data_IF_455134867772
#
_entry.id   IF_455134867772
#
_cell.length_a   1.000
_cell.length_b   1.000
_cell.length_c   1.000
_cell.angle_alpha   90.00
_cell.angle_beta   90.00
_cell.angle_gamma   90.00
#
_symmetry.space_group_name_H-M   'P 1'
#
loop_
_entity.id
_entity.type
_entity.pdbx_description
1 polymer ?
#
# COMPACT_ATOMS: atom_id res chain seq x y z
N UNK A 1 18.68 -0.06 21.54
CA UNK A 1 17.84 0.97 21.50
C UNK A 1 19.01 2.60 20.73
N UNK A 2 20.23 2.51 21.05
CA UNK A 2 20.90 3.75 20.51
C UNK A 2 21.71 3.80 19.23
N UNK A 3 21.64 2.18 18.92
CA UNK A 3 21.81 1.90 17.46
C UNK A 3 20.70 1.97 16.83
N UNK A 4 19.24 1.83 17.02
CA UNK A 4 18.23 2.03 16.02
C UNK A 4 17.85 3.37 16.10
N UNK A 5 17.99 4.15 16.94
CA UNK A 5 17.57 5.83 16.84
C UNK A 5 19.28 6.31 16.00
N UNK A 6 20.01 6.34 15.96
CA UNK A 6 21.45 6.23 14.92
C UNK A 6 21.17 6.38 13.03
N UNK A 7 20.28 5.21 13.34
CA UNK A 7 19.64 4.14 12.06
C UNK A 7 18.81 5.34 11.46
N UNK A 8 17.83 5.79 12.07
CA UNK A 8 16.87 6.55 12.07
C UNK A 8 17.49 7.96 11.61
N UNK A 9 18.27 8.74 12.94
CA UNK A 9 18.72 10.16 12.14
C UNK A 9 19.25 9.66 10.84
N UNK A 10 20.39 8.74 10.61
CA UNK A 10 21.11 8.77 9.17
C UNK A 10 19.99 8.82 7.99
N UNK A 11 18.62 8.35 8.04
CA UNK A 11 18.01 7.57 7.25
C UNK A 11 17.08 8.90 6.99
N UNK A 12 16.83 10.04 7.97
CA UNK A 12 15.97 11.11 7.92
C UNK A 12 17.06 12.14 7.21
N UNK A 13 18.21 11.99 7.61
CA UNK A 13 19.01 13.15 7.01
C UNK A 13 19.31 12.78 5.45
N UNK A 14 19.36 11.71 4.75
CA UNK A 14 18.80 11.00 3.36
C UNK A 14 17.59 11.48 2.78
N UNK A 15 16.58 11.50 3.69
CA UNK A 15 15.49 12.06 3.56
C UNK A 15 15.09 12.89 3.01
N UNK A 16 16.04 14.21 3.60
CA UNK A 16 16.08 15.89 3.65
C UNK A 16 17.07 16.24 3.14
N UNK A 17 17.64 15.20 1.85
CA UNK A 17 18.84 15.49 0.61
C UNK A 17 20.31 16.02 2.02
N UNK A 18 20.42 15.54 2.70
CA UNK A 18 21.58 15.88 3.75
C UNK A 18 22.51 14.30 3.36
N UNK A 19 24.18 14.48 3.71
CA UNK A 19 24.86 14.04 3.64
C UNK A 19 24.71 12.75 4.64
N UNK A 20 24.58 11.57 4.31
CA UNK A 20 24.13 10.24 5.61
C UNK A 20 25.96 10.00 5.28
N UNK A 21 25.78 9.08 6.62
CA UNK A 21 27.05 8.58 6.90
C UNK A 21 27.03 7.15 6.27
N UNK A 22 26.17 6.71 5.71
CA UNK A 22 26.45 5.54 5.00
C UNK A 22 25.16 5.13 4.48
N UNK A 23 24.88 4.21 3.54
CA UNK A 23 23.64 4.08 2.62
C UNK A 23 22.59 3.18 3.30
N UNK A 24 21.86 3.63 3.78
CA UNK A 24 20.96 2.75 4.43
C UNK A 24 20.43 1.69 3.71
N UNK A 25 20.56 -0.14 4.44
CA UNK A 25 19.99 -1.12 3.56
C UNK A 25 18.27 -1.14 3.99
N UNK A 26 17.70 -1.11 3.19
CA UNK A 26 15.97 -1.03 2.99
C UNK A 26 16.01 -2.83 2.73
N UNK A 27 15.22 -3.54 2.93
CA UNK A 27 14.39 -5.05 2.64
C UNK A 27 13.35 -5.24 3.36
N UNK A 28 12.58 -5.32 2.19
CA UNK A 28 11.11 -6.06 2.43
C UNK A 28 11.00 -7.56 2.30
N UNK A 29 10.52 -8.14 2.99
CA UNK A 29 10.19 -9.49 2.86
C UNK A 29 8.73 -10.03 2.66
N UNK A 30 8.47 -10.42 1.35
CA UNK A 30 7.38 -11.20 1.62
C UNK A 30 6.86 -12.09 2.25
N UNK A 31 5.67 -12.29 3.04
CA UNK A 31 5.32 -13.37 3.50
C UNK A 31 5.67 -14.92 3.17
N UNK A 32 5.32 -14.92 2.04
CA UNK A 32 5.86 -16.00 1.08
C UNK A 32 7.33 -16.73 1.28
N UNK A 33 8.02 -15.65 0.92
CA UNK A 33 9.59 -15.44 1.62
C UNK A 33 10.20 -16.20 2.54
N UNK A 34 9.32 -15.64 3.41
CA UNK A 34 9.72 -15.93 5.24
C UNK A 34 9.29 -17.45 4.54
N UNK A 35 8.71 -17.87 4.96
CA UNK A 35 7.67 -19.13 5.02
C UNK A 35 8.60 -20.28 4.11
N UNK A 36 9.45 -19.71 2.90
CA UNK A 36 10.61 -20.78 2.07
C UNK A 36 11.75 -20.55 2.64
N UNK A 37 12.11 -19.62 3.19
CA UNK A 37 13.72 -19.65 3.79
C UNK A 37 13.69 -20.20 4.98
N UNK A 38 12.23 -20.42 5.53
CA UNK A 38 12.65 -20.92 7.16
C UNK A 38 11.45 -22.50 6.79
N UNK A 39 11.49 -22.80 5.38
CA UNK A 39 11.09 -23.70 5.41
C UNK A 39 9.77 -24.39 6.23
N UNK A 40 9.29 -23.34 6.50
CA UNK A 40 7.20 -23.86 6.43
C UNK A 40 6.28 -23.77 5.95
N UNK A 41 5.23 -24.59 6.46
CA UNK A 41 4.24 -24.74 5.56
C UNK A 41 3.29 -23.32 5.40
N UNK A 42 3.18 -22.79 3.99
CA UNK A 42 2.73 -21.06 3.67
C UNK A 42 1.23 -21.10 4.09
N UNK A 43 0.91 -22.25 3.94
CA UNK A 43 -0.70 -22.22 3.73
C UNK A 43 -0.87 -22.59 5.58
N UNK A 44 -0.49 -23.41 6.44
CA UNK A 44 0.00 -22.97 7.71
C UNK A 44 -0.07 -21.64 8.68
N UNK A 45 1.58 -21.52 8.18
CA UNK A 45 2.02 -19.89 8.59
C UNK A 45 1.19 -19.20 8.03
N UNK A 46 0.46 -18.69 7.64
CA UNK A 46 -0.82 -17.72 7.64
C UNK A 46 -1.88 -18.20 8.13
N UNK A 47 -2.20 -19.19 9.13
CA UNK A 47 -3.17 -19.32 9.78
C UNK A 47 -2.54 -19.32 11.39
N UNK A 48 -1.54 -19.70 11.35
CA UNK A 48 -0.35 -19.90 12.70
C UNK A 48 0.74 -18.75 12.92
N UNK A 49 0.20 -17.54 13.90
CA UNK A 49 1.28 -16.64 13.80
C UNK A 49 1.96 -16.54 14.68
N UNK A 50 2.47 -17.66 15.47
CA UNK A 50 3.44 -17.53 16.43
C UNK A 50 4.44 -18.25 15.52
N UNK A 51 4.13 -19.31 14.76
CA UNK A 51 4.93 -19.85 13.84
C UNK A 51 5.68 -18.62 12.70
N UNK A 52 4.88 -17.65 12.46
CA UNK A 52 5.37 -17.10 11.35
C UNK A 52 6.05 -15.99 11.94
N UNK A 53 5.85 -15.19 12.85
CA UNK A 53 6.70 -14.52 13.86
C UNK A 53 7.60 -15.36 13.78
N UNK A 54 7.80 -16.19 14.33
CA UNK A 54 8.86 -17.20 14.74
C UNK A 54 10.08 -17.07 13.51
N UNK A 55 9.71 -17.71 12.42
CA UNK A 55 9.98 -17.46 10.61
C UNK A 55 10.79 -15.64 10.54
N UNK A 56 9.58 -15.19 10.82
CA UNK A 56 10.07 -13.88 10.57
C UNK A 56 11.41 -13.29 11.55
N UNK A 57 11.26 -13.66 12.69
CA UNK A 57 12.56 -13.46 13.89
C UNK A 57 13.74 -13.87 13.08
N UNK A 58 13.62 -15.02 12.25
CA UNK A 58 14.82 -15.54 11.97
C UNK A 58 15.62 -15.23 11.08
N UNK A 59 14.47 -14.48 10.07
CA UNK A 59 14.97 -14.15 8.35
C UNK A 59 15.44 -12.39 9.40
N UNK A 60 15.49 -12.10 10.22
CA UNK A 60 15.94 -10.55 10.58
C UNK A 60 16.66 -10.70 10.67
N UNK A 61 17.51 -11.67 11.65
CA UNK A 61 18.53 -12.59 12.20
C UNK A 61 19.64 -12.93 11.16
N UNK A 62 19.03 -12.80 10.12
CA UNK A 62 20.11 -13.30 8.99
C UNK A 62 20.27 -12.51 8.03
N UNK A 63 19.80 -11.36 7.82
CA UNK A 63 20.20 -10.44 7.19
C UNK A 63 20.22 -9.28 7.90
N UNK A 64 21.66 -8.62 7.60
CA UNK A 64 21.90 -7.47 7.86
C UNK A 64 21.23 -5.94 7.12
N UNK A 65 20.16 -5.75 8.05
CA UNK A 65 19.09 -4.58 7.80
C UNK A 65 18.90 -3.34 8.20
N UNK A 66 18.83 -1.98 7.76
CA UNK A 66 18.27 -0.78 8.39
C UNK A 66 17.13 -0.40 8.57
N UNK A 67 16.17 -1.08 7.53
CA UNK A 67 15.07 -0.36 7.41
C UNK A 67 14.32 -1.83 6.50
N UNK A 68 13.10 -2.06 7.06
CA UNK A 68 11.87 -2.97 6.77
C UNK A 68 10.77 -2.48 6.68
N UNK A 69 9.62 -2.44 5.71
CA UNK A 69 8.36 -2.30 5.90
C UNK A 69 8.01 -3.72 6.76
N UNK A 70 6.95 -2.88 7.62
CA UNK A 70 5.83 -4.32 8.28
C UNK A 70 5.36 -5.32 7.31
N UNK A 71 5.63 -6.63 6.98
CA UNK A 71 5.21 -7.89 6.66
C UNK A 71 3.45 -7.27 6.02
N UNK A 72 3.38 -7.30 4.62
CA UNK A 72 2.05 -6.49 4.13
C UNK A 72 1.66 -8.48 3.98
N UNK A 73 0.84 -8.69 5.90
CA UNK A 73 0.60 -10.00 6.21
C UNK A 73 -1.32 -9.35 5.41
N UNK A 74 -1.87 -10.30 4.69
CA UNK A 74 -3.43 -10.53 4.09
C UNK A 74 -3.87 -11.75 4.90
N UNK A 75 -4.26 -11.50 6.12
CA UNK A 75 -4.71 -12.38 7.48
C UNK A 75 -5.97 -13.38 6.32
N UNK A 76 -5.62 -14.71 5.83
CA UNK A 76 -6.99 -15.43 5.22
C UNK A 76 -8.30 -15.58 6.01
N UNK A 77 -8.17 -15.52 7.47
CA UNK A 77 -9.12 -15.42 8.39
C UNK A 77 -10.22 -14.65 8.55
N UNK A 78 -9.66 -13.33 8.28
CA UNK A 78 -10.49 -12.16 8.33
C UNK A 78 -11.07 -11.84 6.66
N UNK A 79 -10.53 -12.65 5.83
CA UNK A 79 -10.58 -12.50 4.07
C UNK A 79 -11.73 -13.81 4.36
N UNK A 80 -11.87 -14.70 5.04
CA UNK A 80 -12.53 -16.22 4.87
C UNK A 80 -14.11 -15.49 5.86
N UNK A 81 -14.12 -14.60 7.16
CA UNK A 81 -14.79 -13.60 7.71
C UNK A 81 -15.74 -13.03 7.12
N UNK A 82 -15.31 -12.39 5.82
CA UNK A 82 -15.97 -11.19 5.52
C UNK A 82 -16.48 -12.23 3.90
N UNK A 83 -15.86 -13.90 2.97
CA UNK A 83 -16.22 -14.24 2.20
C UNK A 83 -15.70 -13.22 0.86
N UNK A 84 -14.27 -12.80 0.91
CA UNK A 84 -13.26 -11.94 0.32
C UNK A 84 -13.67 -12.49 -0.96
N UNK A 85 -13.67 -12.03 -2.17
CA UNK A 85 -13.50 -11.81 -3.71
C UNK A 85 -11.73 -11.74 -4.32
N UNK A 86 -11.58 -10.66 -3.00
CA UNK A 86 -10.69 -9.96 -3.59
C UNK A 86 -9.26 -10.36 -3.12
N UNK A 87 -8.92 -11.27 -2.14
CA UNK A 87 -8.07 -11.47 -1.54
C UNK A 87 -8.55 -12.86 -1.03
N UNK A 88 -7.62 -13.62 -1.65
CA UNK A 88 -7.90 -15.08 -1.75
C UNK A 88 -6.37 -16.09 -1.46
N UNK A 89 -6.30 -16.94 -0.77
CA UNK A 89 -5.31 -17.86 0.08
C UNK A 89 -5.42 -19.03 -1.03
N UNK A 90 -4.42 -19.22 -2.43
CA UNK A 90 -4.30 -20.42 -2.92
C UNK A 90 -4.19 -21.72 -2.29
N UNK A 91 -5.33 -22.54 -2.37
CA UNK A 91 -5.02 -23.52 -1.87
C UNK A 91 -4.15 -24.47 -1.55
N UNK A 92 -3.37 -24.40 -2.51
CA UNK A 92 -1.78 -25.47 -3.43
C UNK A 92 -0.43 -24.71 -2.70
N UNK A 93 -0.26 -23.37 -2.57
CA UNK A 93 0.71 -22.84 -2.47
C UNK A 93 0.83 -22.25 -1.19
N UNK A 94 -0.68 -21.55 -0.61
CA UNK A 94 -0.65 -21.02 0.39
C UNK A 94 -0.47 -19.14 0.09
N UNK A 95 -0.16 -18.82 -1.58
CA UNK A 95 -0.26 -17.52 -1.53
C UNK A 95 -1.14 -16.94 -1.27
N UNK A 96 -1.24 -15.67 -0.99
CA UNK A 96 -2.36 -14.78 -1.69
C UNK A 96 -2.44 -14.33 -2.89
N UNK A 97 -3.92 -14.29 -3.05
CA UNK A 97 -4.20 -13.68 -4.53
C UNK A 97 -4.71 -12.70 -4.58
N UNK A 98 -4.74 -11.80 -5.55
CA UNK A 98 -5.88 -11.08 -5.70
C UNK A 98 -6.49 -10.46 -7.34
N UNK A 99 -7.10 -11.56 -7.32
CA UNK A 99 -8.04 -11.85 -8.57
C UNK A 99 -8.84 -10.10 -8.79
N UNK A 100 -9.03 -10.48 -10.15
CA UNK A 100 -9.71 -9.07 -10.50
C UNK A 100 -11.03 -8.96 -10.50
N UNK A 101 -11.59 -7.82 -9.28
CA UNK A 101 -13.25 -7.69 -9.25
C UNK A 101 -13.60 -6.57 -10.25
N UNK A 102 -14.27 -6.41 -10.76
CA UNK A 102 -14.90 -5.66 -10.89
C UNK A 102 -16.32 -5.12 -10.08
N UNK A 103 -15.68 -3.99 -9.46
CA UNK A 103 -16.51 -3.92 -8.12
C UNK A 103 -17.33 -2.69 -8.29
N UNK A 104 -17.17 -1.64 -9.10
CA UNK A 104 -17.70 -0.36 -9.68
C UNK A 104 -18.00 -0.76 -11.08
N UNK A 105 -19.38 -0.74 -11.09
CA UNK A 105 -19.98 -0.17 -12.51
C UNK A 105 -20.03 1.01 -13.04
N UNK A 106 -19.89 1.23 -14.58
CA UNK A 106 -19.68 1.85 -14.67
C UNK A 106 -20.84 3.19 -15.16
N UNK A 107 -22.16 2.89 -14.70
CA UNK A 107 -23.27 3.50 -14.80
C UNK A 107 -23.17 4.14 -13.30
N UNK A 108 -22.38 3.93 -12.32
CA UNK A 108 -22.09 4.30 -10.43
C UNK A 108 -21.17 5.42 -10.61
N UNK A 109 -20.46 5.88 -11.55
CA UNK A 109 -19.56 6.93 -11.44
C UNK A 109 -20.10 8.40 -10.78
N UNK A 110 -21.13 8.47 -11.20
CA UNK A 110 -21.89 9.50 -10.93
C UNK A 110 -21.93 9.42 -9.29
N UNK A 111 -22.52 8.29 -8.90
CA UNK A 111 -22.42 8.34 -7.46
C UNK A 111 -21.37 8.35 -6.57
N UNK A 112 -20.15 7.68 -7.46
CA UNK A 112 -18.83 7.46 -6.44
C UNK A 112 -18.23 9.47 -6.83
N UNK A 113 -18.70 10.02 -7.80
CA UNK A 113 -18.19 11.16 -7.67
C UNK A 113 -18.68 11.85 -6.70
N UNK A 114 -20.12 12.04 -6.67
CA UNK A 114 -21.15 12.75 -5.85
C UNK A 114 -20.66 12.39 -4.19
N UNK A 115 -20.70 11.22 -3.95
CA UNK A 115 -20.55 10.58 -2.40
C UNK A 115 -19.52 9.07 -2.38
N UNK A 116 -17.67 9.29 -2.89
CA UNK A 116 -16.93 7.99 -2.73
C UNK A 116 -17.44 7.53 -1.19
N UNK A 117 -17.47 7.96 -0.54
CA UNK A 117 -17.64 6.77 0.61
C UNK A 117 -19.05 5.83 0.68
N UNK A 118 -20.25 6.64 0.09
CA UNK A 118 -21.19 6.34 0.24
C UNK A 118 -21.08 5.00 -0.78
N UNK A 119 -20.86 5.34 -1.87
CA UNK A 119 -20.81 4.57 -2.94
C UNK A 119 -20.06 3.15 -2.81
N UNK A 120 -18.75 3.39 -2.46
CA UNK A 120 -18.11 2.14 -2.15
C UNK A 120 -18.79 1.47 -0.94
N UNK A 121 -19.35 1.92 0.48
CA UNK A 121 -19.64 1.26 0.92
C UNK A 121 -20.84 0.35 0.58
N UNK A 122 -21.79 1.20 0.10
CA UNK A 122 -22.65 0.76 -0.55
C UNK A 122 -22.84 0.00 -1.77
N UNK A 123 -21.91 -0.04 -2.46
CA UNK A 123 -22.06 -0.78 -3.89
C UNK A 123 -21.01 -1.61 -4.11
N UNK A 124 -19.48 -1.07 -3.71
CA UNK A 124 -18.23 -1.90 -4.07
C UNK A 124 -17.75 -2.64 -2.86
N UNK A 125 -17.98 -2.63 -2.12
CA UNK A 125 -17.79 -3.44 -0.57
C UNK A 125 -18.74 -4.68 -0.68
N UNK A 126 -19.92 -4.56 -1.07
CA UNK A 126 -20.94 -5.84 -1.20
C UNK A 126 -20.80 -6.85 -2.39
N UNK A 127 -19.96 -6.40 -3.13
CA UNK A 127 -19.14 -7.03 -4.44
C UNK A 127 -18.07 -7.87 -4.20
N UNK A 128 -17.15 -6.70 -3.07
CA UNK A 128 -15.62 -7.39 -3.05
C UNK A 128 -16.35 -8.53 -2.11
N UNK A 129 -17.14 -8.11 -1.11
CA UNK A 129 -17.40 -9.26 0.05
C UNK A 129 -18.71 -10.03 0.40
N UNK A 130 -18.67 -11.14 -0.20
CA UNK A 130 -19.93 -11.72 -0.40
C UNK A 130 -20.98 -11.43 0.65
N UNK A 131 -20.41 -11.67 2.09
CA UNK A 131 -21.03 -11.77 3.14
C UNK A 131 -21.65 -10.14 3.57
N UNK A 132 -20.77 -9.27 3.20
CA UNK A 132 -21.51 -7.68 3.38
C UNK A 132 -22.81 -7.71 2.24
N UNK A 133 -22.78 -7.96 1.14
CA UNK A 133 -24.06 -7.95 0.01
C UNK A 133 -25.11 -9.07 0.68
N UNK A 134 -24.76 -9.30 2.36
CA UNK A 134 -25.95 -10.25 2.76
C UNK A 134 -26.96 -9.51 3.47
N UNK A 135 -28.32 -9.44 3.64
CA UNK A 135 -29.07 -8.30 4.51
C UNK A 135 -29.06 -8.79 5.92
N UNK A 136 -29.15 -7.38 7.06
CA UNK A 136 -28.69 -7.69 8.22
C UNK A 136 -30.15 -8.29 8.80
N UNK A 137 -29.31 -8.96 9.67
CA UNK A 137 -28.46 -8.68 10.39
C UNK A 137 -27.17 -9.56 10.06
N UNK A 138 -26.68 -10.45 9.35
CA UNK A 138 -26.36 -11.22 8.85
C UNK A 138 -24.86 -10.59 8.35
N UNK A 139 -24.52 -9.96 7.62
CA UNK A 139 -23.63 -8.15 7.37
C UNK A 139 -23.11 -7.60 7.80
N UNK A 140 -23.88 -6.91 8.88
CA UNK A 140 -23.29 -6.05 10.26
C UNK A 140 -22.91 -7.33 11.11
N UNK A 141 -23.02 -8.76 11.22
CA UNK A 141 -22.22 -9.47 12.33
C UNK A 141 -20.67 -10.27 11.60
N UNK A 142 -20.70 -9.94 10.33
CA UNK A 142 -19.66 -10.43 9.43
C UNK A 142 -18.69 -9.19 9.51
N UNK A 143 -18.95 -8.22 9.47
CA UNK A 143 -18.49 -6.69 9.72
C UNK A 143 -18.29 -7.12 11.15
N UNK A 144 -19.10 -6.66 11.80
CA UNK A 144 -18.76 -6.74 13.52
C UNK A 144 -17.38 -8.41 13.87
N UNK A 145 -17.75 -9.13 13.38
CA UNK A 145 -16.79 -9.85 13.30
C UNK A 145 -15.46 -9.89 13.27
N UNK A 146 -14.91 -9.75 11.65
CA UNK A 146 -14.29 -8.99 11.53
C UNK A 146 -13.06 -7.75 11.85
N UNK A 147 -13.73 -7.24 12.03
CA UNK A 147 -13.05 -6.02 13.05
C UNK A 147 -12.84 -6.03 14.35
N UNK A 148 -13.53 -6.99 15.10
CA UNK A 148 -13.23 -7.68 15.78
C UNK A 148 -11.84 -8.77 16.06
N UNK A 149 -11.92 -9.43 15.15
CA UNK A 149 -10.80 -9.91 14.37
C UNK A 149 -8.95 -9.40 13.86
N UNK A 150 -9.87 -8.16 13.74
CA UNK A 150 -8.26 -7.15 12.91
C UNK A 150 -8.32 -6.61 14.75
N UNK A 151 -8.62 -5.81 15.55
CA UNK A 151 -8.49 -5.65 16.56
C UNK A 151 -7.73 -6.42 17.43
N UNK A 152 -8.35 -7.80 17.85
CA UNK A 152 -7.74 -8.35 18.85
C UNK A 152 -6.30 -9.79 18.13
N UNK A 153 -6.65 -9.61 16.92
CA UNK A 153 -5.98 -10.64 16.47
C UNK A 153 -4.75 -9.97 15.35
N UNK A 154 -4.87 -9.07 14.45
CA UNK A 154 -4.16 -8.29 13.60
C UNK A 154 -3.44 -7.45 14.12
N UNK A 155 -3.80 -6.58 15.23
CA UNK A 155 -3.08 -5.77 15.55
C UNK A 155 -1.87 -5.98 16.14
N UNK A 156 -2.39 -7.39 17.08
CA UNK A 156 -1.42 -8.19 18.03
C UNK A 156 0.14 -9.21 17.29
N UNK A 157 -0.50 -9.29 16.38
CA UNK A 157 0.16 -9.19 15.19
C UNK A 157 0.91 -8.61 14.96
N UNK A 158 1.42 -7.19 14.47
CA UNK A 158 1.66 -6.36 14.06
C UNK A 158 2.93 -5.63 15.21
N UNK A 159 2.22 -5.81 16.63
CA UNK A 159 3.06 -5.19 17.85
C UNK A 159 4.04 -6.15 18.00
N UNK A 160 4.15 -7.56 17.69
CA UNK A 160 4.49 -9.07 17.45
C UNK A 160 6.05 -8.48 16.20
N UNK A 161 5.55 -7.99 15.20
CA UNK A 161 6.60 -7.94 14.23
C UNK A 161 7.21 -6.50 14.30
N UNK A 162 6.47 -5.87 14.88
CA UNK A 162 7.14 -4.53 15.59
C UNK A 162 8.08 -4.65 16.67
N UNK A 163 8.06 -5.24 17.32
CA UNK A 163 9.14 -6.09 18.82
C UNK A 163 10.43 -6.77 18.16
N UNK A 164 9.66 -7.75 17.41
CA UNK A 164 11.06 -8.62 16.63
C UNK A 164 12.14 -7.69 15.51
N UNK A 165 11.31 -6.50 15.34
CA UNK A 165 11.93 -5.59 14.16
C UNK A 165 13.24 -4.66 15.28
N UNK A 166 12.27 -3.97 16.14
CA UNK A 166 12.97 -3.22 17.03
C UNK A 166 14.63 -4.53 17.44
N UNK A 167 14.29 -5.81 18.30
CA UNK A 167 15.35 -6.24 18.80
C UNK A 167 16.37 -6.92 17.85
N UNK A 168 15.96 -6.94 16.62
CA UNK A 168 16.81 -7.24 15.94
C UNK A 168 17.51 -5.70 15.30
N UNK A 169 17.99 -4.69 16.13
CA UNK A 169 17.91 -3.63 15.57
C UNK A 169 17.53 -3.03 14.25
N UNK A 170 16.83 -2.94 13.50
CA UNK A 170 16.53 -2.56 12.26
C UNK A 170 14.71 -1.92 12.68
N UNK A 171 14.49 -0.87 11.94
CA UNK A 171 13.50 0.08 11.98
C UNK A 171 12.42 -0.63 10.53
N UNK A 172 11.12 -0.12 11.52
CA UNK A 172 9.74 -0.69 10.64
C UNK A 172 9.75 1.54 9.87
N UNK A 173 9.82 1.36 8.91
CA UNK A 173 9.72 2.72 8.11
C UNK A 173 8.33 2.77 7.81
N UNK A 174 7.33 1.58 7.54
CA UNK A 174 5.91 1.41 6.90
C UNK A 174 5.40 2.45 8.48
N UNK A 175 4.29 3.32 7.93
CA UNK A 175 3.70 3.98 8.95
C UNK A 175 1.82 3.75 8.21
N UNK A 176 1.58 4.38 7.12
CA UNK A 176 -0.09 4.47 6.90
C UNK A 176 0.11 4.13 5.42
N UNK A 177 -0.63 3.25 4.60
CA UNK A 177 -0.63 3.08 3.42
C UNK A 177 -1.67 3.96 2.72
N UNK A 178 -1.18 4.41 1.45
CA UNK A 178 -2.36 4.88 0.87
C UNK A 178 -1.68 4.85 -0.60
N UNK A 179 -3.11 4.97 -1.41
CA UNK A 179 -3.12 4.61 -2.94
C UNK A 179 -3.34 6.22 -3.54
N UNK A 180 -2.50 6.48 -4.68
CA UNK A 180 -2.79 7.70 -5.64
C UNK A 180 -4.19 7.48 -6.17
N UNK A 181 -5.23 8.37 -6.57
CA UNK A 181 -6.09 8.06 -6.68
C UNK A 181 -6.69 7.26 -8.12
N UNK A 182 -6.20 7.39 -8.70
CA UNK A 182 -5.91 6.52 -10.33
C UNK A 182 -5.77 4.95 -10.14
N UNK A 183 -4.86 4.91 -9.36
CA UNK A 183 -4.68 3.23 -8.72
C UNK A 183 -5.58 2.97 -8.02
N UNK A 184 -6.02 3.44 -6.87
CA UNK A 184 -7.25 3.28 -5.92
C UNK A 184 -8.87 3.37 -7.14
N UNK A 185 -9.11 3.88 -8.05
CA UNK A 185 -10.00 4.09 -8.88
C UNK A 185 -9.82 2.42 -10.17
N UNK A 186 -8.20 1.81 -10.32
CA UNK A 186 -7.95 1.54 -11.17
C UNK A 186 -8.08 -0.10 -11.15
N UNK A 187 -7.04 -0.09 -10.10
CA UNK A 187 -6.91 -1.72 -9.70
C UNK A 187 -8.35 -1.94 -8.26
N UNK A 188 -8.63 -1.32 -7.36
CA UNK A 188 -9.50 -1.59 -6.35
C UNK A 188 -10.87 -1.33 -7.00
N UNK A 189 -11.14 -0.91 -7.11
CA UNK A 189 -12.68 -0.07 -7.56
C UNK A 189 -13.14 -1.04 -9.12
N UNK A 190 -13.00 -0.13 -10.15
CA UNK A 190 -13.42 -1.02 -11.40
C UNK A 190 -12.48 -1.98 -12.33
N UNK A 191 -11.70 -2.20 -11.17
CA UNK A 191 -10.49 -3.34 -12.54
C UNK A 191 -9.61 -3.07 -13.66
N UNK A 192 -8.40 -3.39 -13.99
CA UNK A 192 -7.56 -3.08 -14.39
C UNK A 192 -8.15 -3.03 -16.05
N UNK A 193 -8.77 -4.26 -16.57
CA UNK A 193 -9.53 -4.76 -17.87
C UNK A 193 -10.76 -3.59 -18.14
N UNK A 194 -11.55 -3.02 -17.02
CA UNK A 194 -12.54 -2.14 -17.48
C UNK A 194 -11.59 -1.01 -17.51
N UNK A 195 -10.71 -0.46 -16.38
CA UNK A 195 -10.36 1.07 -16.65
C UNK A 195 -9.69 1.47 -17.80
N UNK A 196 -9.29 0.33 -18.50
CA UNK A 196 -8.63 0.54 -19.88
C UNK A 196 -9.83 0.91 -20.75
N UNK A 197 -10.77 0.34 -20.74
CA UNK A 197 -11.94 0.87 -21.81
C UNK A 197 -12.20 2.12 -21.19
N UNK A 198 -12.45 2.56 -20.04
CA UNK A 198 -12.84 3.93 -19.58
C UNK A 198 -12.45 4.62 -20.03
N UNK A 199 -10.90 4.82 -19.94
CA UNK A 199 -9.94 5.85 -20.37
C UNK A 199 -10.28 6.26 -22.26
N UNK A 200 -10.74 5.53 -23.19
CA UNK A 200 -11.28 6.02 -23.84
C UNK A 200 -13.01 6.20 -24.28
N UNK A 201 -13.57 6.29 -23.17
CA UNK A 201 -14.71 6.11 -23.79
C UNK A 201 -15.81 6.75 -22.42
N UNK A 202 -15.18 6.79 -20.90
CA UNK A 202 -15.32 7.67 -20.15
C UNK A 202 -14.70 8.52 -19.23
N UNK A 203 -13.77 9.28 -20.26
CA UNK A 203 -12.77 10.35 -19.99
C UNK A 203 -13.11 11.34 -18.75
N UNK A 204 -14.03 12.05 -18.81
CA UNK A 204 -14.42 12.94 -18.22
C UNK A 204 -14.71 12.21 -16.60
N UNK A 205 -15.40 11.40 -17.08
CA UNK A 205 -15.69 10.41 -15.67
C UNK A 205 -14.95 9.78 -14.86
N UNK A 206 -13.44 9.57 -15.81
CA UNK A 206 -12.51 8.79 -14.97
C UNK A 206 -11.55 9.84 -14.08
N UNK A 207 -11.66 11.35 -14.60
CA UNK A 207 -10.91 12.32 -13.91
C UNK A 207 -11.67 12.85 -13.09
N UNK A 208 -13.28 12.73 -13.37
CA UNK A 208 -13.57 13.28 -12.11
C UNK A 208 -14.00 11.94 -10.44
N UNK A 209 -13.61 11.32 -10.67
CA UNK A 209 -13.77 10.30 -10.34
C UNK A 209 -12.29 10.08 -9.47
N UNK A 210 -11.18 10.39 -10.14
CA UNK A 210 -9.96 10.65 -9.45
C UNK A 210 -9.97 11.44 -8.39
N UNK A 211 -10.35 12.73 -9.31
CA UNK A 211 -10.67 14.24 -8.20
C UNK A 211 -11.34 14.05 -6.88
N UNK A 212 -12.47 13.06 -6.78
CA UNK A 212 -13.03 12.85 -5.78
C UNK A 212 -12.83 11.73 -4.78
N UNK A 213 -11.90 10.64 -5.42
CA UNK A 213 -10.87 10.05 -4.47
C UNK A 213 -9.68 10.76 -3.61
N UNK A 214 -9.47 11.87 -4.44
CA UNK A 214 -7.89 12.53 -3.74
C UNK A 214 -8.64 12.95 -2.54
N UNK A 215 -9.60 13.81 -2.27
CA UNK A 215 -9.87 14.18 -0.63
C UNK A 215 -9.75 13.25 -0.08
N UNK A 216 -10.52 11.81 -0.18
CA UNK A 216 -11.16 10.59 0.91
C UNK A 216 -9.54 10.06 1.04
N UNK A 217 -8.83 9.96 0.03
CA UNK A 217 -7.31 9.50 0.36
C UNK A 217 -6.35 10.69 1.36
N UNK A 218 -6.37 11.83 1.12
CA UNK A 218 -5.87 12.76 2.22
C UNK A 218 -6.49 12.85 3.21
N UNK A 219 -7.75 12.81 3.42
CA UNK A 219 -8.48 12.21 5.08
C UNK A 219 -8.06 11.31 5.59
N UNK A 220 -8.41 10.39 4.90
CA UNK A 220 -7.37 8.94 5.17
C UNK A 220 -5.87 9.08 6.04
N UNK A 221 -4.75 9.38 5.07
CA UNK A 221 -3.67 9.60 5.52
C UNK A 221 -3.86 10.74 7.09
N UNK A 222 -4.42 11.65 6.95
CA UNK A 222 -4.56 12.63 7.87
C UNK A 222 -4.87 12.05 9.29
N UNK A 223 -5.83 11.33 8.87
CA UNK A 223 -6.43 10.42 10.61
C UNK A 223 -5.58 9.11 10.96
N UNK A 224 -5.14 8.77 9.85
CA UNK A 224 -4.37 7.58 10.27
C UNK A 224 -2.66 7.02 10.77
N UNK A 225 -2.22 8.70 9.57
CA UNK A 225 -0.34 8.48 9.66
C UNK A 225 -0.51 9.31 11.90
N UNK A 226 0.37 7.89 12.30
CA UNK A 226 1.15 8.02 13.50
C UNK A 226 2.42 8.46 13.07
N UNK A 227 2.63 9.21 12.18
CA UNK A 227 3.92 9.82 12.00
C UNK A 227 4.47 10.70 13.40
N UNK A 228 5.84 10.90 13.71
CA UNK A 228 5.91 11.83 14.94
C UNK A 228 6.61 12.93 14.47
N UNK A 229 7.35 13.84 15.21
CA UNK A 229 7.51 15.20 14.63
C UNK A 229 8.58 15.39 13.31
N UNK A 230 9.03 14.35 13.24
CA UNK A 230 10.37 13.85 12.34
C UNK A 230 9.55 13.07 10.96
N UNK A 231 8.30 12.75 11.00
CA UNK A 231 7.77 12.83 9.68
C UNK A 231 8.15 11.25 10.02
N UNK A 232 8.87 10.81 10.87
CA UNK A 232 8.59 8.52 10.90
C UNK A 232 7.45 8.14 11.97
N UNK A 233 7.17 6.92 11.07
CA UNK A 233 7.36 6.34 9.81
C UNK A 233 6.45 6.72 8.83
N UNK A 234 7.20 6.59 7.95
CA UNK A 234 6.74 6.80 6.29
C UNK A 234 4.87 6.74 6.24
N UNK A 235 3.94 7.98 5.47
CA UNK A 235 2.82 7.15 4.39
C UNK A 235 3.48 6.32 3.63
N UNK A 236 2.84 5.21 3.12
CA UNK A 236 3.92 4.69 1.78
C UNK A 236 2.67 4.37 0.98
N UNK A 237 3.15 4.39 -0.16
CA UNK A 237 2.26 3.53 -2.01
C UNK A 237 3.03 2.94 -2.50
N UNK A 238 2.29 1.46 -3.36
CA UNK A 238 2.77 1.09 -4.72
C UNK A 238 2.05 1.44 -5.53
N UNK A 239 2.69 2.05 -6.41
CA UNK A 239 1.77 2.55 -7.81
C UNK A 239 2.65 1.53 -8.94
N UNK A 240 1.31 0.79 -9.39
CA UNK A 240 1.33 -0.29 -10.50
C UNK A 240 1.24 0.45 -11.87
N UNK A 241 0.53 1.25 -11.82
CA UNK A 241 -0.70 1.68 -13.46
C UNK A 241 0.70 2.37 -14.00
N UNK A 242 1.46 3.25 -13.77
CA UNK A 242 1.75 4.51 -14.25
C UNK A 242 2.66 3.61 -15.52
N UNK A 243 3.31 2.44 -15.55
CA UNK A 243 3.45 1.56 -17.05
C UNK A 243 2.74 1.13 -17.74
N UNK A 244 1.62 0.93 -17.28
CA UNK A 244 0.53 0.74 -17.89
C UNK A 244 -0.02 1.64 -19.12
N UNK A 245 0.10 3.00 -18.80
CA UNK A 245 -0.48 3.64 -19.53
C UNK A 245 0.72 4.67 -20.06
N UNK A 246 0.39 5.25 -21.19
CA UNK A 246 1.00 6.23 -22.04
C UNK A 246 1.11 7.61 -21.68
N UNK A 247 1.97 8.35 -21.97
CA UNK A 247 2.05 9.36 -21.41
C UNK A 247 0.86 10.67 -21.49
N UNK A 248 0.29 10.89 -21.97
CA UNK A 248 -0.91 11.25 -22.56
C UNK A 248 -1.98 10.83 -21.33
N UNK A 249 -1.99 9.73 -21.21
CA UNK A 249 -3.00 8.92 -20.16
C UNK A 249 -2.78 9.17 -18.71
N UNK A 250 -1.50 9.42 -18.52
CA UNK A 250 -0.10 9.62 -17.47
C UNK A 250 -0.81 10.89 -17.32
N UNK A 251 -0.36 12.03 -17.53
CA UNK A 251 -0.28 13.47 -18.04
C UNK A 251 -1.83 14.00 -17.28
N UNK A 252 -2.89 13.27 -17.85
CA UNK A 252 -4.22 13.20 -17.69
C UNK A 252 -4.89 12.80 -16.08
N UNK A 253 -4.94 10.92 -16.54
CA UNK A 253 -5.41 10.85 -15.04
C UNK A 253 -4.84 10.75 -13.88
N UNK A 254 -3.35 10.31 -13.98
CA UNK A 254 -2.81 9.94 -13.18
C UNK A 254 -1.52 11.14 -12.08
N UNK A 255 -0.95 12.10 -13.04
CA UNK A 255 0.01 12.83 -12.56
C UNK A 255 -0.85 14.59 -11.65
N UNK A 256 -1.90 14.72 -12.36
CA UNK A 256 -2.91 15.38 -11.88
C UNK A 256 -2.97 15.49 -10.18
N UNK A 257 -3.84 14.45 -9.86
CA UNK A 257 -4.50 14.41 -8.65
C UNK A 257 -3.09 13.44 -7.74
N UNK A 258 -2.16 12.66 -8.17
CA UNK A 258 -1.11 12.09 -7.14
C UNK A 258 -0.36 13.06 -7.06
N UNK A 259 -0.02 14.16 -7.59
CA UNK A 259 1.31 15.55 -7.12
C UNK A 259 0.67 16.05 -6.27
N UNK A 260 -1.00 16.62 -6.50
CA UNK A 260 -1.71 17.33 -5.54
C UNK A 260 -1.79 16.35 -4.15
N UNK A 261 -1.91 15.13 -4.49
CA UNK A 261 -2.02 14.23 -3.12
C UNK A 261 -0.31 14.30 -2.27
N UNK A 262 -0.06 14.32 -2.89
CA UNK A 262 1.67 14.69 -2.11
C UNK A 262 1.84 15.69 -1.59
N UNK A 263 1.57 16.78 -2.81
CA UNK A 263 1.81 18.25 -1.65
C UNK A 263 0.76 18.25 -0.68
N UNK A 264 -0.65 18.10 -0.62
CA UNK A 264 -1.06 17.90 0.62
C UNK A 264 -0.97 16.98 1.72
N UNK A 265 0.06 15.86 1.48
CA UNK A 265 0.01 15.49 2.72
C UNK A 265 1.91 16.13 3.12
N UNK A 266 2.58 16.07 2.23
CA UNK A 266 3.92 16.89 2.89
C UNK A 266 3.73 18.46 3.44
N UNK A 267 3.07 18.84 3.07
CA UNK A 267 2.22 20.37 3.72
C UNK A 267 1.93 20.16 4.91
N UNK A 268 1.08 19.25 5.26
CA UNK A 268 1.31 18.69 6.92
C UNK A 268 2.07 18.48 7.61
N UNK A 269 3.18 17.86 6.88
CA UNK A 269 4.34 17.06 7.48
C UNK A 269 4.38 15.83 7.39
N UNK A 270 3.89 15.35 6.60
CA UNK A 270 4.00 13.87 6.52
C UNK A 270 5.15 13.58 5.43
N UNK A 271 5.53 12.59 5.80
CA UNK A 271 7.00 12.34 5.05
C UNK A 271 6.19 10.84 4.16
N UNK A 272 7.11 10.80 2.56
CA UNK A 272 5.96 9.94 1.84
C UNK A 272 7.45 8.90 1.55
N UNK A 273 6.96 7.50 1.31
CA UNK A 273 7.74 6.47 0.50
C UNK A 273 6.33 6.32 -0.97
N UNK A 274 6.95 6.33 -1.74
CA UNK A 274 6.64 5.97 -3.24
C UNK A 274 7.27 5.18 -3.92
N UNK A 275 6.62 3.70 -3.81
CA UNK A 275 7.16 2.72 -4.87
C UNK A 275 6.65 2.84 -6.13
N UNK A 276 7.77 2.92 -6.92
CA UNK A 276 7.04 2.92 -8.55
C UNK A 276 7.20 1.75 -9.09
N UNK A 277 6.37 0.48 -8.69
CA UNK A 277 6.54 -0.60 -9.37
C UNK A 277 6.62 -0.91 -11.55
N UNK A 278 7.51 -1.64 -11.24
CA UNK A 278 7.65 -1.53 -12.85
C UNK A 278 9.22 -1.87 -13.96
N UNK A 279 8.86 -1.43 -14.88
CA UNK A 279 10.12 -0.94 -15.81
C UNK A 279 9.68 0.44 -16.57
N UNK A 280 10.91 0.63 -15.75
CA UNK A 280 11.35 2.75 -15.96
C UNK A 280 12.68 3.02 -16.71
N UNK A 281 13.23 1.72 -17.06
CA UNK A 281 14.88 1.49 -17.93
C UNK A 281 14.41 2.42 -18.98
N UNK A 282 13.87 3.02 -19.96
CA UNK A 282 13.31 4.49 -20.51
C UNK A 282 13.14 5.10 -20.11
N UNK A 283 13.46 6.33 -18.84
CA UNK A 283 13.25 7.46 -18.15
C UNK A 283 11.83 7.86 -18.09
N UNK A 284 10.81 6.83 -18.87
CA UNK A 284 9.17 7.82 -18.60
C UNK A 284 9.13 8.34 -17.42
N UNK A 285 8.25 9.54 -17.66
CA UNK A 285 7.93 10.06 -16.35
C UNK A 285 8.53 10.79 -15.11
N UNK A 286 10.16 10.49 -15.36
CA UNK A 286 10.96 11.48 -14.32
C UNK A 286 10.87 12.89 -14.40
N UNK A 287 10.57 12.98 -15.35
CA UNK A 287 10.64 14.68 -15.22
C UNK A 287 9.62 15.25 -14.92
N UNK A 288 8.48 14.35 -14.58
CA UNK A 288 7.28 14.39 -13.78
C UNK A 288 7.68 14.58 -12.49
N UNK A 289 8.23 13.41 -11.65
CA UNK A 289 8.87 13.00 -10.19
C UNK A 289 9.37 14.19 -10.12
N UNK A 290 10.12 15.21 -10.39
CA UNK A 290 11.14 15.92 -10.25
C UNK A 290 10.30 17.34 -9.71
N UNK A 291 8.95 17.31 -9.89
CA UNK A 291 8.10 18.69 -9.59
C UNK A 291 7.78 18.21 -7.93
N UNK A 292 8.08 16.90 -7.49
CA UNK A 292 7.24 16.75 -6.27
C UNK A 292 7.99 17.62 -5.25
N UNK A 293 7.29 17.35 -3.94
CA UNK A 293 7.67 18.24 -2.62
C UNK A 293 9.11 17.40 -2.67
N UNK A 294 10.34 18.55 -2.43
CA UNK A 294 11.82 18.20 -1.86
C UNK A 294 11.91 18.06 -0.88
N UNK A 295 12.74 17.13 -0.31
CA UNK A 295 13.42 16.64 1.12
C UNK A 295 12.01 15.95 2.11
N UNK A 296 10.96 15.25 1.76
CA UNK A 296 9.57 15.10 2.51
C UNK A 296 9.40 13.21 1.31
N UNK A 297 9.74 13.17 0.15
CA UNK A 297 9.43 11.70 -0.39
C UNK A 297 10.85 11.43 -0.60
N UNK A 298 10.37 9.59 -0.13
CA UNK A 298 11.87 8.81 -0.53
C UNK A 298 11.27 8.03 -2.14
N UNK A 299 11.69 8.14 -3.07
CA UNK A 299 11.52 7.35 -4.45
C UNK A 299 11.87 5.96 -5.06
N UNK A 300 11.50 5.31 -4.64
CA UNK A 300 11.78 3.57 -5.26
C UNK A 300 11.72 3.29 -6.51
N UNK A 301 12.09 3.12 -6.99
CA UNK A 301 11.59 2.23 -8.76
C UNK A 301 12.36 1.17 -8.98
N UNK A 302 11.91 0.08 -9.39
CA UNK A 302 12.17 -1.15 -9.61
C UNK A 302 13.10 -1.58 -10.44
N UNK A 303 13.10 -0.97 -11.81
CA UNK A 303 13.47 -1.28 -12.76
C UNK A 303 13.95 -0.28 -13.82
N UNK A 304 15.28 -0.01 -13.43
CA UNK A 304 15.25 1.48 -13.81
C UNK A 304 17.07 1.57 -14.97
N UNK A 305 17.10 2.34 -15.38
CA UNK A 305 18.52 3.06 -15.96
C UNK A 305 19.00 3.99 -14.53
N UNK A 306 19.79 3.74 -14.03
CA UNK A 306 20.60 4.38 -12.99
C UNK A 306 21.25 5.56 -12.90
N UNK A 307 21.74 5.52 -14.40
CA UNK A 307 22.47 6.86 -14.88
C UNK A 307 21.17 7.67 -15.05
N UNK A 308 20.44 7.49 -15.37
CA UNK A 308 19.05 8.44 -16.17
C UNK A 308 18.07 8.81 -14.79
N UNK A 309 18.12 7.59 -13.52
CA UNK A 309 17.34 7.88 -12.54
C UNK A 309 18.28 9.12 -11.37
N UNK A 310 19.40 9.67 -11.59
CA UNK A 310 20.34 10.15 -10.68
C UNK A 310 20.87 11.30 -11.53
N UNK A 311 19.94 11.68 -12.87
CA UNK A 311 20.59 12.91 -13.37
C UNK A 311 19.37 14.00 -13.66
#
# INVERSE_FOLDING_TARGET
MENVQAKLDNFMRGVRGEKMDYVPIMMDFEPTYICEYTKQDCIRSFWDYDGFIAGYDQVMKDFDIDLTQSVVFLPPQKNALLGSKVWVQNRVNGYMQHPEVTSLLPEEYPELIEDPIHCIASRVLPRMYTELGREAPYSTMAFAKALLYEKNQVHHFYDQIFEKTMENNALLYYGTMFYAPFDLLADHLRGITQISMDLRRRKDDVEAACDALLNVMARYVETTNMADESGFPLACTWSHLPPMINQKQFERFYWPTFKKLCEMLTDKGVTLYVNFQGDYRDGRFFDFYQDLPKDKIVIAVEYQDFEQATA
#
